data_IF_831838000162
#
_entry.id   IF_831838000162
#
_cell.length_a   1.000
_cell.length_b   1.000
_cell.length_c   1.000
_cell.angle_alpha   90.00
_cell.angle_beta   90.00
_cell.angle_gamma   90.00
#
_symmetry.space_group_name_H-M   'P 1'
#
loop_
_entity.id
_entity.type
_entity.pdbx_description
1 polymer ?
#
# COMPACT_ATOMS: atom_id res chain seq x y z
N UNK A 1 -23.19 -12.40 -4.61
CA UNK A 1 -21.97 -13.21 -3.95
C UNK A 1 -21.16 -11.83 -4.20
N UNK A 2 -20.56 -11.01 -3.23
CA UNK A 2 -20.72 -9.76 -3.03
C UNK A 2 -18.81 -10.05 -2.51
N UNK A 3 -17.83 -9.64 -3.49
CA UNK A 3 -16.44 -9.88 -3.41
C UNK A 3 -16.15 -7.95 -2.99
N UNK A 4 -16.33 -8.48 -1.58
CA UNK A 4 -15.85 -6.99 -0.83
C UNK A 4 -14.01 -6.50 -1.48
N UNK A 5 -14.24 -5.19 -2.43
CA UNK A 5 -13.40 -4.66 -3.39
C UNK A 5 -12.38 -4.21 -1.49
N UNK A 6 -11.58 -4.61 -0.89
CA UNK A 6 -10.97 -4.54 0.11
C UNK A 6 -9.72 -3.71 0.26
N UNK A 7 -9.79 -2.74 0.65
CA UNK A 7 -8.88 -1.49 0.63
C UNK A 7 -7.12 -2.19 0.03
N UNK A 8 -6.18 -1.06 -0.15
CA UNK A 8 -4.78 -1.07 -0.68
C UNK A 8 -4.11 -0.88 0.47
N UNK A 9 -4.35 -0.92 1.72
CA UNK A 9 -4.14 -1.18 3.03
C UNK A 9 -3.00 -2.55 2.82
N UNK A 10 -2.01 -2.39 4.02
CA UNK A 10 -0.87 -3.44 4.26
C UNK A 10 -1.76 -5.01 4.54
N UNK A 11 -3.60 -5.03 5.16
CA UNK A 11 -4.38 -6.34 5.57
C UNK A 11 -4.69 -6.91 4.18
N UNK A 12 -4.80 -5.78 2.93
CA UNK A 12 -5.36 -6.53 2.04
C UNK A 12 -4.39 -7.30 0.96
N UNK A 13 -3.58 -7.83 1.15
CA UNK A 13 -2.57 -8.33 0.71
C UNK A 13 -2.78 -10.21 1.14
N UNK A 14 -3.29 -9.97 2.06
CA UNK A 14 -3.82 -11.37 3.14
C UNK A 14 -4.94 -12.08 2.62
N UNK A 15 -5.81 -11.37 1.69
CA UNK A 15 -7.03 -12.20 1.38
C UNK A 15 -6.84 -12.56 0.17
N UNK A 16 -6.18 -12.55 -1.05
CA UNK A 16 -5.79 -13.31 -2.47
C UNK A 16 -5.85 -15.03 -2.20
N UNK A 17 -7.09 -15.36 -2.43
CA UNK A 17 -7.08 -16.94 -3.09
C UNK A 17 -6.56 -17.63 -4.30
N UNK A 18 -5.16 -17.93 -3.75
CA UNK A 18 -4.23 -19.04 -4.96
C UNK A 18 -3.99 -19.94 -4.37
N UNK A 19 -3.29 -21.11 -4.95
CA UNK A 19 -2.88 -22.33 -4.20
C UNK A 19 -1.60 -21.98 -3.87
N UNK A 20 -1.82 -21.83 -2.45
CA UNK A 20 -0.76 -21.44 -1.39
C UNK A 20 0.39 -22.17 -1.37
N UNK A 21 1.41 -21.90 -1.51
CA UNK A 21 2.42 -23.00 -0.84
C UNK A 21 2.79 -22.44 0.52
N UNK A 22 3.19 -23.77 1.24
CA UNK A 22 3.31 -23.60 2.55
C UNK A 22 4.55 -22.09 3.32
N UNK A 23 5.32 -21.37 1.80
CA UNK A 23 5.60 -20.44 2.94
C UNK A 23 4.75 -19.20 2.71
N UNK A 24 4.23 -19.34 1.50
CA UNK A 24 2.78 -18.15 1.57
C UNK A 24 1.94 -17.93 2.68
N UNK A 25 2.10 -19.30 2.99
CA UNK A 25 0.76 -19.29 3.99
C UNK A 25 1.43 -18.78 5.48
N UNK A 26 2.63 -19.31 5.41
CA UNK A 26 3.56 -18.60 6.58
C UNK A 26 3.37 -17.14 6.75
N UNK A 27 3.77 -16.74 5.51
CA UNK A 27 3.74 -14.97 5.26
C UNK A 27 2.52 -14.09 5.62
N UNK A 28 1.28 -14.88 5.03
CA UNK A 28 -0.27 -14.50 5.30
C UNK A 28 -0.90 -14.34 6.44
N UNK A 29 -0.27 -15.48 7.44
CA UNK A 29 -1.33 -15.92 8.75
C UNK A 29 0.49 -15.09 9.76
N UNK A 30 1.24 -14.99 9.50
CA UNK A 30 2.03 -14.08 10.50
C UNK A 30 1.83 -12.66 10.36
N UNK A 31 1.54 -12.04 8.67
CA UNK A 31 1.26 -10.70 8.58
C UNK A 31 -0.34 -9.95 8.97
N UNK A 32 -1.19 -11.00 9.42
CA UNK A 32 -2.40 -11.10 9.92
C UNK A 32 -2.41 -10.99 11.43
N UNK A 33 -1.65 -11.92 11.75
CA UNK A 33 -1.13 -12.03 13.39
C UNK A 33 -0.82 -10.61 13.73
N UNK A 34 0.44 -9.75 13.13
CA UNK A 34 1.68 -9.13 13.06
C UNK A 34 0.18 -7.79 13.27
N UNK A 35 -0.53 -7.44 11.74
CA UNK A 35 -1.46 -6.31 11.89
C UNK A 35 -2.38 -6.30 13.54
N UNK A 36 -3.09 -7.36 13.74
CA UNK A 36 -3.80 -7.44 14.76
C UNK A 36 -3.68 -7.39 15.95
N UNK A 37 -2.16 -7.27 16.50
CA UNK A 37 -1.56 -7.96 17.29
C UNK A 37 -0.36 -6.99 17.96
N UNK A 38 0.26 -6.55 16.62
CA UNK A 38 1.76 -5.92 16.41
C UNK A 38 2.83 -6.48 16.58
N UNK A 39 3.89 -6.30 15.74
CA UNK A 39 5.31 -7.36 15.47
C UNK A 39 5.78 -7.69 16.76
N UNK A 40 6.04 -6.81 17.44
CA UNK A 40 6.76 -7.19 19.10
C UNK A 40 5.89 -8.57 20.11
N UNK A 41 4.30 -8.39 19.80
CA UNK A 41 3.74 -9.30 20.67
C UNK A 41 3.47 -10.47 20.36
N UNK A 42 3.68 -10.84 18.98
CA UNK A 42 3.71 -12.12 18.34
C UNK A 42 5.05 -13.14 18.46
N UNK A 43 5.70 -13.95 18.82
CA UNK A 43 6.56 -14.52 18.64
C UNK A 43 6.36 -15.90 17.51
N UNK A 44 7.47 -16.14 17.37
CA UNK A 44 7.70 -17.67 16.19
C UNK A 44 6.59 -18.67 16.95
N UNK A 45 6.67 -18.99 18.19
CA UNK A 45 5.88 -19.97 18.69
C UNK A 45 4.39 -19.73 18.61
N UNK A 46 3.80 -18.79 18.51
CA UNK A 46 2.66 -18.36 18.45
C UNK A 46 2.16 -18.19 16.91
N UNK A 47 2.98 -17.89 16.26
CA UNK A 47 2.91 -18.12 14.63
C UNK A 47 2.46 -19.73 14.29
N UNK A 48 3.58 -20.49 15.23
CA UNK A 48 3.62 -21.97 14.48
C UNK A 48 2.53 -23.06 15.63
N UNK A 49 2.06 -21.99 16.46
CA UNK A 49 0.43 -22.50 17.20
C UNK A 49 -0.28 -22.40 16.63
N UNK A 50 -0.74 -21.43 15.76
CA UNK A 50 -1.82 -20.75 14.88
C UNK A 50 -1.45 -21.54 13.53
N UNK A 51 -0.84 -22.20 12.59
CA UNK A 51 -0.63 -22.63 11.77
C UNK A 51 -0.53 -24.65 12.01
N UNK A 52 -0.56 -24.63 13.17
CA UNK A 52 -0.72 -26.03 13.38
C UNK A 52 0.83 -26.81 13.12
N UNK A 53 1.70 -25.88 13.47
CA UNK A 53 3.16 -26.85 12.93
C UNK A 53 4.75 -26.67 13.58
N UNK A 54 5.28 -27.17 13.49
CA UNK A 54 6.66 -27.31 14.40
C UNK A 54 7.69 -25.85 13.95
N UNK A 55 8.10 -25.97 15.52
CA UNK A 55 9.33 -24.76 14.65
C UNK A 55 10.44 -25.40 13.98
N UNK A 56 10.81 -26.94 14.23
CA UNK A 56 11.59 -26.96 12.88
C UNK A 56 11.25 -26.98 11.65
N UNK A 57 9.50 -27.34 11.20
CA UNK A 57 9.39 -27.60 10.02
C UNK A 57 9.34 -25.64 9.44
N UNK A 58 8.92 -24.52 10.36
CA UNK A 58 9.20 -23.02 10.45
C UNK A 58 10.48 -22.26 9.98
N UNK A 59 11.29 -23.08 10.66
CA UNK A 59 12.96 -22.66 10.38
C UNK A 59 13.21 -23.43 8.96
N UNK A 60 12.54 -24.50 8.49
CA UNK A 60 12.94 -24.56 7.39
C UNK A 60 12.49 -23.52 6.38
N UNK A 61 11.40 -23.11 6.19
CA UNK A 61 11.26 -21.60 5.58
C UNK A 61 12.04 -20.51 5.90
N UNK A 62 11.96 -19.73 6.95
CA UNK A 62 12.69 -18.80 7.65
C UNK A 62 13.96 -18.85 8.96
N UNK A 63 14.85 -18.75 8.38
CA UNK A 63 15.72 -18.60 9.49
C UNK A 63 15.94 -17.92 10.88
N UNK A 64 15.05 -16.71 10.39
CA UNK A 64 14.38 -15.92 11.86
C UNK A 64 13.38 -14.96 11.71
N UNK A 65 12.80 -14.70 12.93
CA UNK A 65 11.44 -13.26 12.57
C UNK A 65 11.70 -12.24 11.83
N UNK A 66 13.20 -11.72 11.85
CA UNK A 66 13.58 -10.92 10.44
C UNK A 66 13.43 -11.31 9.06
N UNK A 67 13.95 -12.36 9.23
CA UNK A 67 13.96 -12.87 7.60
C UNK A 67 12.39 -13.00 7.21
N UNK A 68 11.76 -13.28 8.25
CA UNK A 68 9.72 -13.80 7.76
C UNK A 68 9.58 -11.87 7.57
N UNK A 69 9.56 -11.13 8.29
CA UNK A 69 9.28 -9.60 8.54
C UNK A 69 9.64 -9.24 6.85
N UNK A 70 11.38 -9.21 6.14
CA UNK A 70 11.35 -8.78 4.94
C UNK A 70 10.75 -9.71 4.19
N UNK A 71 10.32 -10.66 4.05
CA UNK A 71 9.86 -11.08 2.81
C UNK A 71 8.35 -11.64 2.99
N UNK A 72 7.38 -10.64 4.03
CA UNK A 72 6.42 -10.14 4.40
C UNK A 72 6.07 -8.75 3.41
N UNK A 73 6.95 -7.81 3.75
CA UNK A 73 7.60 -6.42 3.34
C UNK A 73 7.32 -6.66 1.55
N UNK A 74 8.53 -7.61 1.04
CA UNK A 74 8.78 -7.73 -0.02
C UNK A 74 7.36 -8.31 -0.90
N UNK A 75 6.31 -9.43 0.07
CA UNK A 75 5.12 -9.59 -0.46
C UNK A 75 4.14 -8.65 -0.63
N UNK A 76 4.15 -7.97 0.33
CA UNK A 76 3.67 -6.79 0.18
C UNK A 76 3.89 -5.50 -0.92
N UNK A 77 4.99 -5.31 -0.96
CA UNK A 77 5.43 -4.86 -2.58
C UNK A 77 4.99 -5.91 -3.83
N UNK A 78 5.01 -6.40 -4.08
CA UNK A 78 4.91 -7.87 -5.09
C UNK A 78 3.25 -7.23 -5.24
N UNK A 79 2.49 -7.34 -3.84
CA UNK A 79 1.19 -7.49 -4.34
C UNK A 79 0.25 -6.11 -5.08
N UNK A 80 1.02 -5.20 -4.42
CA UNK A 80 0.70 -3.32 -4.62
C UNK A 80 1.19 -3.24 -5.97
N UNK A 81 2.35 -4.01 -6.51
CA UNK A 81 3.14 -3.71 -7.69
C UNK A 81 2.54 -4.39 -8.71
N UNK A 82 1.90 -5.57 -8.37
CA UNK A 82 0.57 -6.52 -9.55
C UNK A 82 -0.59 -5.61 -9.51
N UNK A 83 -1.40 -4.94 -8.43
CA UNK A 83 -2.20 -4.06 -8.58
C UNK A 83 -2.33 -3.08 -9.36
N UNK A 84 -0.91 -1.75 -9.30
CA UNK A 84 -1.05 -0.87 -9.97
C UNK A 84 -0.39 -1.59 -11.04
N UNK A 85 0.61 -2.59 -11.59
CA UNK A 85 0.46 -3.21 -13.32
C UNK A 85 -1.02 -3.78 -13.99
N UNK A 86 -1.83 -4.41 -13.18
CA UNK A 86 -3.12 -4.68 -13.88
C UNK A 86 -3.75 -3.20 -14.08
N UNK A 87 -3.89 -1.60 -13.18
CA UNK A 87 -4.45 -1.00 -13.70
C UNK A 87 -3.79 -0.17 -15.26
N UNK A 88 -2.69 -0.15 -14.99
CA UNK A 88 -2.01 0.29 -16.17
C UNK A 88 -1.99 0.04 -17.14
N UNK A 89 -2.08 -1.73 -17.18
CA UNK A 89 -2.42 -2.63 -18.67
C UNK A 89 -4.16 -2.38 -19.15
N UNK A 90 -5.11 -1.69 -18.43
CA UNK A 90 -6.21 -1.64 -18.91
C UNK A 90 -6.08 -0.15 -19.99
N UNK A 91 -5.40 0.57 -19.91
CA UNK A 91 -5.17 1.71 -20.70
C UNK A 91 -6.08 3.23 -21.19
N UNK A 92 -6.99 3.23 -19.90
CA UNK A 92 -7.88 4.12 -19.54
C UNK A 92 -7.44 5.10 -18.52
N UNK A 93 -7.16 6.04 -18.54
CA UNK A 93 -7.00 7.41 -17.55
C UNK A 93 -8.35 7.38 -16.40
N UNK A 94 -9.49 7.58 -17.42
CA UNK A 94 -10.50 7.35 -16.78
C UNK A 94 -11.47 6.77 -15.81
N UNK A 95 -10.77 5.15 -16.09
CA UNK A 95 -11.25 3.90 -15.38
C UNK A 95 -10.30 4.49 -13.89
N UNK A 96 -9.13 4.82 -14.39
CA UNK A 96 -7.84 5.03 -13.37
C UNK A 96 -8.60 5.63 -11.92
N UNK A 97 -8.91 7.20 -12.55
CA UNK A 97 -9.47 8.00 -11.76
C UNK A 97 -10.86 7.71 -11.07
N UNK A 98 -11.33 6.74 -11.65
CA UNK A 98 -12.93 6.38 -11.32
C UNK A 98 -12.74 5.31 -10.02
N UNK A 99 -12.15 4.25 -10.38
CA UNK A 99 -11.30 3.58 -8.95
C UNK A 99 -10.20 4.55 -7.93
N UNK A 100 -9.88 5.30 -8.52
CA UNK A 100 -9.25 5.74 -7.37
C UNK A 100 -10.32 6.51 -6.24
N UNK A 101 -11.27 7.07 -7.11
CA UNK A 101 -12.39 7.86 -6.40
C UNK A 101 -12.76 6.75 -5.35
N UNK A 102 -13.51 5.53 -5.94
CA UNK A 102 -14.45 4.70 -5.37
C UNK A 102 -13.19 3.74 -4.20
N UNK A 103 -12.17 4.17 -4.15
CA UNK A 103 -11.36 3.40 -3.41
C UNK A 103 -11.44 4.37 -1.96
N UNK A 104 -11.30 5.65 -1.91
CA UNK A 104 -11.08 6.53 -1.26
C UNK A 104 -12.79 6.65 -0.33
N UNK A 105 -14.16 6.07 -0.84
CA UNK A 105 -14.97 5.68 -0.17
C UNK A 105 -15.01 4.43 0.69
N UNK A 106 -14.38 3.87 0.58
CA UNK A 106 -14.71 1.80 1.08
C UNK A 106 -13.39 2.29 1.85
N UNK A 107 -12.27 3.19 1.83
CA UNK A 107 -11.36 2.81 3.07
C UNK A 107 -11.49 3.26 4.67
N UNK A 108 -12.94 3.60 4.64
CA UNK A 108 -13.18 4.70 5.92
C UNK A 108 -13.11 3.61 7.25
N UNK A 109 -12.81 2.21 6.94
CA UNK A 109 -13.10 1.51 8.30
C UNK A 109 -11.56 0.29 8.61
N UNK A 110 -10.19 0.52 8.22
CA UNK A 110 -9.28 0.03 8.25
C UNK A 110 -7.96 0.52 9.03
N UNK A 111 -8.23 1.67 8.78
CA UNK A 111 -6.76 2.37 8.78
C UNK A 111 -6.20 2.84 10.16
N UNK A 112 -6.99 2.25 10.98
CA UNK A 112 -6.74 2.28 12.99
C UNK A 112 -5.52 1.44 13.40
N UNK A 113 -5.29 0.07 12.38
CA UNK A 113 -4.11 -0.11 12.83
C UNK A 113 -2.41 -0.66 12.55
N UNK A 114 -3.26 0.39 10.91
CA UNK A 114 -1.36 0.89 9.94
C UNK A 114 -0.71 1.28 11.29
N UNK A 115 -0.96 2.48 11.78
CA UNK A 115 0.28 2.96 12.43
C UNK A 115 0.84 2.23 13.80
N UNK A 116 0.76 1.36 14.37
CA UNK A 116 0.49 0.37 15.41
C UNK A 116 2.32 -0.30 14.39
N UNK A 117 1.89 -0.92 13.08
CA UNK A 117 2.85 -1.55 12.65
C UNK A 117 4.40 -0.95 12.09
N UNK A 118 3.49 0.14 11.41
CA UNK A 118 4.61 1.04 11.03
C UNK A 118 5.21 1.27 12.39
N UNK A 119 5.07 1.59 13.57
CA UNK A 119 5.88 2.12 14.35
C UNK A 119 6.20 0.89 15.17
N UNK A 120 6.03 -0.35 14.90
CA UNK A 120 7.03 -1.23 15.32
C UNK A 120 7.89 -1.97 14.24
N UNK A 121 7.58 -1.86 12.84
CA UNK A 121 9.16 -1.36 12.00
C UNK A 121 9.98 -0.49 12.05
N UNK A 122 9.58 0.66 12.57
CA UNK A 122 10.55 1.54 12.81
C UNK A 122 11.13 1.63 14.10
N UNK A 123 10.35 0.92 14.72
CA UNK A 123 11.95 0.98 16.59
C UNK A 123 12.23 -0.18 16.14
N UNK A 124 12.20 -1.37 15.96
CA UNK A 124 12.58 -2.70 15.86
C UNK A 124 13.37 -3.32 14.73
N UNK A 125 12.60 -2.72 13.49
CA UNK A 125 12.98 -3.27 12.12
C UNK A 125 13.69 -2.00 11.16
N UNK A 126 14.39 -1.13 11.51
CA UNK A 126 14.83 0.13 10.94
C UNK A 126 15.46 0.02 10.08
N UNK A 127 16.24 -1.26 9.72
CA UNK A 127 16.91 -1.16 8.32
C UNK A 127 15.56 -2.31 7.13
N UNK A 128 14.45 -3.22 7.65
CA UNK A 128 13.75 -4.01 7.16
C UNK A 128 12.91 -2.45 6.00
N UNK A 129 12.41 -2.05 7.10
CA UNK A 129 11.29 -0.91 6.83
C UNK A 129 12.49 0.25 6.03
N UNK A 130 13.10 1.01 6.58
CA UNK A 130 14.08 1.33 5.69
C UNK A 130 14.39 0.64 4.15
N UNK A 131 14.94 0.07 3.93
CA UNK A 131 14.62 -0.57 2.45
C UNK A 131 13.26 -0.98 2.06
N UNK A 132 12.23 -1.00 2.70
CA UNK A 132 11.07 -1.54 2.20
C UNK A 132 10.33 -0.04 1.58
N UNK A 133 10.79 1.25 2.45
CA UNK A 133 10.39 2.51 2.08
C UNK A 133 10.60 2.59 0.48
N UNK A 134 11.98 2.69 0.61
CA UNK A 134 12.63 2.87 -1.08
C UNK A 134 12.16 2.10 -1.80
N UNK A 135 11.99 1.07 -2.02
CA UNK A 135 11.51 0.08 -2.80
C UNK A 135 10.07 0.29 -3.30
N UNK A 136 9.44 0.83 -2.29
CA UNK A 136 7.94 1.32 -2.65
C UNK A 136 7.77 2.81 -2.92
N UNK A 137 8.74 3.69 -2.79
CA UNK A 137 8.83 4.90 -3.45
C UNK A 137 9.21 4.96 -5.13
N UNK A 138 10.58 3.63 -5.17
CA UNK A 138 10.58 3.60 -6.62
C UNK A 138 9.31 2.78 -7.65
N UNK A 139 9.04 1.55 -6.46
CA UNK A 139 7.70 1.46 -7.15
C UNK A 139 6.46 2.29 -7.55
N UNK A 140 6.28 3.08 -6.58
CA UNK A 140 5.17 3.93 -7.03
C UNK A 140 5.52 5.21 -8.10
N UNK A 141 6.41 5.64 -8.08
CA UNK A 141 6.73 6.88 -8.97
C UNK A 141 7.32 6.01 -10.28
N UNK A 142 7.40 4.56 -10.32
CA UNK A 142 7.38 4.14 -11.91
C UNK A 142 5.73 3.99 -12.69
N UNK A 143 4.95 3.27 -11.90
CA UNK A 143 3.37 3.48 -11.72
C UNK A 143 3.13 4.89 -12.12
N UNK A 144 2.96 5.86 -11.21
CA UNK A 144 2.35 7.22 -11.56
C UNK A 144 2.90 7.86 -12.64
N UNK A 145 4.28 7.48 -12.98
CA UNK A 145 4.65 8.44 -14.08
C UNK A 145 3.74 8.02 -15.03
N UNK A 146 3.54 6.26 -15.25
CA UNK A 146 2.68 5.61 -16.74
C UNK A 146 1.45 6.43 -16.70
N UNK A 147 0.72 6.44 -15.57
CA UNK A 147 -0.51 6.59 -15.26
C UNK A 147 -0.70 8.49 -16.18
N UNK A 148 0.44 9.14 -15.18
CA UNK A 148 0.12 10.91 -15.84
C UNK A 148 0.64 11.09 -17.54
N UNK A 149 2.05 9.92 -17.75
CA UNK A 149 1.64 9.63 -19.28
C UNK A 149 0.65 9.15 -20.18
N UNK A 150 -0.41 8.52 -19.66
CA UNK A 150 -1.69 7.99 -20.12
C UNK A 150 -2.49 8.81 -19.86
N UNK A 151 -2.78 9.87 -18.72
CA UNK A 151 -3.72 10.82 -19.19
C UNK A 151 -3.36 12.18 -19.05
N UNK A 152 -2.11 12.59 -20.25
CA UNK A 152 -1.45 13.17 -20.91
C UNK A 152 -1.91 12.95 -22.75
N UNK A 153 -1.48 12.06 -22.83
CA UNK A 153 -1.83 11.43 -24.06
C UNK A 153 -3.60 11.44 -24.34
N UNK A 154 -4.05 10.95 -23.04
CA UNK A 154 -5.73 11.17 -23.64
C UNK A 154 -6.48 12.56 -23.02
N UNK A 155 -5.31 13.28 -23.22
CA UNK A 155 -6.05 15.27 -22.71
C UNK A 155 -6.57 15.12 -21.55
N UNK A 156 -6.67 14.30 -20.48
CA UNK A 156 -7.21 14.54 -18.96
C UNK A 156 -6.08 15.42 -18.07
N UNK A 157 -4.63 14.95 -17.96
CA UNK A 157 -4.06 15.79 -17.53
C UNK A 157 -3.10 16.81 -18.65
N UNK A 158 -2.88 17.79 -18.10
CA UNK A 158 -2.15 18.79 -18.31
C UNK A 158 -0.82 18.99 -19.20
N UNK A 159 -1.13 18.89 -20.47
CA UNK A 159 0.42 18.89 -21.35
C UNK A 159 1.50 19.70 -20.62
N UNK A 160 1.78 20.57 -20.07
CA UNK A 160 2.71 21.67 -19.84
C UNK A 160 3.06 20.53 -18.32
N UNK A 161 2.52 19.50 -17.73
CA UNK A 161 3.10 19.01 -16.31
C UNK A 161 4.54 18.47 -16.85
N UNK A 162 5.48 18.61 -15.53
CA UNK A 162 6.39 18.20 -15.96
C UNK A 162 6.32 16.16 -14.91
N UNK A 163 6.10 15.68 -15.49
CA UNK A 163 5.30 14.13 -15.50
C UNK A 163 6.44 13.73 -15.12
N UNK A 164 7.56 13.50 -14.65
CA UNK A 164 9.18 12.94 -13.69
C UNK A 164 8.67 13.76 -12.38
N UNK A 165 8.84 14.99 -12.29
CA UNK A 165 8.71 15.90 -10.72
C UNK A 165 7.11 15.16 -10.18
N UNK A 166 6.04 15.76 -10.89
CA UNK A 166 5.02 15.08 -10.61
C UNK A 166 4.79 13.64 -9.83
N UNK A 167 5.56 12.82 -10.54
CA UNK A 167 5.46 11.17 -9.96
C UNK A 167 6.28 11.40 -8.50
N UNK A 168 7.36 11.91 -8.94
CA UNK A 168 8.25 11.70 -7.33
C UNK A 168 7.53 12.80 -6.32
N UNK A 169 6.79 13.82 -7.05
CA UNK A 169 6.35 14.80 -5.46
C UNK A 169 4.83 13.56 -5.23
N UNK A 170 3.93 12.91 -5.82
CA UNK A 170 2.87 12.00 -5.32
C UNK A 170 3.73 10.43 -4.24
N UNK A 171 4.91 10.26 -4.86
CA UNK A 171 5.29 9.22 -4.05
C UNK A 171 6.32 9.82 -2.65
N UNK A 172 6.45 10.81 -2.63
CA UNK A 172 6.89 11.62 -1.31
C UNK A 172 5.69 11.82 -0.57
N UNK A 173 4.23 12.21 -1.39
CA UNK A 173 3.25 12.57 -0.16
C UNK A 173 3.03 11.46 0.16
N UNK A 174 2.93 10.26 -0.38
CA UNK A 174 2.03 8.91 -0.17
C UNK A 174 3.31 8.61 1.03
N UNK A 175 4.67 8.28 0.51
CA UNK A 175 5.01 7.60 1.59
C UNK A 175 5.86 8.11 3.00
N UNK A 176 5.95 9.76 3.15
CA UNK A 176 6.11 10.60 4.31
C UNK A 176 4.49 10.70 4.89
N UNK A 177 3.73 10.36 4.87
CA UNK A 177 2.41 10.57 5.32
C UNK A 177 2.17 9.20 6.16
N UNK A 178 2.84 8.03 5.48
CA UNK A 178 2.73 6.63 6.37
C UNK A 178 3.88 6.62 7.46
N UNK A 179 4.85 7.09 6.91
CA UNK A 179 5.96 7.68 7.94
C UNK A 179 6.00 8.29 9.30
N UNK A 180 5.38 9.29 8.68
CA UNK A 180 5.40 10.60 9.90
C UNK A 180 4.17 10.48 10.69
N UNK A 181 3.19 9.53 10.65
CA UNK A 181 1.76 9.42 10.84
C UNK A 181 1.93 9.83 12.45
N UNK A 182 2.33 9.52 13.32
CA UNK A 182 2.46 9.91 14.42
C UNK A 182 2.41 11.66 14.64
N UNK A 183 3.22 12.34 14.03
CA UNK A 183 3.17 13.90 14.16
C UNK A 183 1.90 14.58 13.21
N UNK A 184 0.99 13.45 12.61
CA UNK A 184 -0.05 14.01 12.06
C UNK A 184 -1.06 13.43 13.26
N UNK A 185 -1.03 12.34 13.96
CA UNK A 185 -1.77 12.16 14.87
C UNK A 185 -2.12 13.08 16.04
N UNK A 186 -0.53 13.69 16.53
CA UNK A 186 -0.24 15.06 17.57
C UNK A 186 -1.58 15.89 17.32
N UNK A 187 -1.43 16.55 15.87
CA UNK A 187 -2.21 17.18 15.17
C UNK A 187 -3.75 17.00 15.35
N UNK A 188 -4.42 16.05 15.91
CA UNK A 188 -5.79 15.51 15.62
C UNK A 188 -6.51 15.16 14.69
N UNK A 189 -5.53 15.10 13.93
CA UNK A 189 -5.57 14.13 12.10
C UNK A 189 -5.38 12.72 12.28
N UNK A 190 -6.43 12.61 11.46
CA UNK A 190 -5.93 10.58 11.23
C UNK A 190 -5.86 10.45 9.88
N UNK A 191 -4.27 9.73 9.28
CA UNK A 191 -3.79 9.27 8.33
C UNK A 191 -4.56 9.35 7.37
N UNK A 192 -5.84 8.80 7.36
CA UNK A 192 -6.89 8.53 6.31
C UNK A 192 -7.29 9.95 5.40
N UNK A 193 -7.63 11.05 6.54
CA UNK A 193 -8.53 12.50 5.82
C UNK A 193 -6.46 13.10 5.51
N UNK A 194 -5.63 12.77 6.30
CA UNK A 194 -4.39 13.16 5.58
C UNK A 194 -4.43 13.14 4.24
N UNK A 195 -4.24 12.01 3.80
CA UNK A 195 -3.57 11.27 2.69
C UNK A 195 -5.30 11.27 1.64
N UNK A 196 -6.32 10.99 1.91
CA UNK A 196 -7.36 11.85 1.19
C UNK A 196 -7.12 13.32 0.57
N UNK A 197 -6.90 14.55 1.69
CA UNK A 197 -6.52 15.50 1.01
C UNK A 197 -5.73 15.71 0.27
N UNK A 198 -4.43 14.82 0.30
CA UNK A 198 -3.16 15.06 -0.27
C UNK A 198 -3.35 14.73 -1.90
N UNK A 199 -4.32 13.39 -1.72
CA UNK A 199 -4.76 13.09 -2.57
C UNK A 199 -5.45 13.81 -3.53
N UNK A 200 -6.49 14.17 -3.22
CA UNK A 200 -7.65 15.22 -3.35
C UNK A 200 -6.83 16.67 -4.37
N UNK A 201 -6.04 17.07 -3.07
CA UNK A 201 -5.25 18.46 -4.14
C UNK A 201 -4.09 18.31 -5.07
N UNK A 202 -3.89 16.65 -5.24
CA UNK A 202 -2.68 16.56 -6.30
C UNK A 202 -2.98 16.45 -7.60
N UNK A 203 -3.87 15.22 -7.83
CA UNK A 203 -5.05 15.07 -8.52
C UNK A 203 -5.80 15.81 -9.56
N UNK A 204 -6.30 17.31 -8.57
CA UNK A 204 -6.99 17.92 -9.08
C UNK A 204 -6.08 19.38 -9.89
N UNK A 205 -4.46 19.03 -9.23
CA UNK A 205 -3.38 19.89 -9.35
C UNK A 205 -2.49 19.34 -11.05
N UNK A 206 -3.44 18.14 -10.82
CA UNK A 206 -2.42 17.71 -12.35
C UNK A 206 -3.67 17.31 -13.42
N UNK A 207 -4.98 17.28 -13.35
CA UNK A 207 -5.91 17.51 -14.33
C UNK A 207 -5.57 18.69 -14.98
N UNK A 208 -6.31 18.24 -16.58
CA UNK A 208 -6.97 19.30 -17.62
C UNK A 208 -8.32 19.71 -17.45
N UNK A 209 -8.52 20.73 -17.60
CA UNK A 209 -10.16 20.78 -17.59
C UNK A 209 -10.78 20.16 -17.95
N UNK A 210 -10.68 19.22 -18.95
CA UNK A 210 -11.80 18.09 -18.90
C UNK A 210 -11.36 16.92 -18.44
N UNK A 211 -10.29 16.98 -17.68
CA UNK A 211 -9.63 15.77 -16.32
C UNK A 211 -10.85 16.12 -15.06
N UNK A 212 -10.75 17.38 -15.15
CA UNK A 212 -11.78 18.40 -13.83
C UNK A 212 -13.11 17.96 -14.16
N UNK A 213 -13.76 18.28 -15.01
CA UNK A 213 -15.03 17.74 -15.55
C UNK A 213 -15.21 16.09 -14.64
N UNK A 214 -14.28 15.35 -15.36
CA UNK A 214 -14.79 13.92 -15.33
C UNK A 214 -14.63 13.50 -13.59
N UNK A 215 -14.04 14.50 -13.24
CA UNK A 215 -13.66 13.87 -11.57
C UNK A 215 -14.57 14.83 -10.48
N UNK A 216 -14.96 15.37 -10.69
CA UNK A 216 -16.44 15.91 -10.66
C UNK A 216 -17.77 15.54 -10.74
N UNK A 217 -17.82 14.78 -11.84
CA UNK A 217 -18.92 13.96 -12.40
C UNK A 217 -19.01 12.55 -11.42
N UNK A 218 -19.57 13.06 -9.91
CA UNK A 218 -19.79 12.06 -8.53
C UNK A 218 -21.26 10.95 -9.69
#
# INVERSE_FOLDING_TARGET
>A
MHISEKSCTFAAVFENNMSEDQKTHIIKTAGEMFFRLGIRSVSIDDICHELGMSKKTFYVYFESKDALIEQMLQANIDYIGGKMKSLSEQGDFRQLVKKFLKHQEAEKNDVRRVPQLVYDLKKYYPRQFADFQVKCFEMQKGYIKQYIELGVAQGLVRANLNVELAAVLFAKIHNDAIRDFEEIEMHNHNLHQLAHTAMDVFVRGILSEEGLKLYNEK
#
